data_IF_076865526794
#
_entry.id   IF_076865526794
#
_cell.length_a   1.000
_cell.length_b   1.000
_cell.length_c   1.000
_cell.angle_alpha   90.00
_cell.angle_beta   90.00
_cell.angle_gamma   90.00
#
_symmetry.space_group_name_H-M   'P 1'
#
loop_
_entity.id
_entity.type
_entity.pdbx_description
1 polymer ?
#
# COMPACT_ATOMS: atom_id res chain seq x y z
N UNK A 1 2.48 -26.45 -41.43
CA UNK A 1 1.96 -26.92 -40.32
C UNK A 1 2.36 -28.71 -40.85
N UNK A 2 2.46 -28.93 -38.98
CA UNK A 2 2.78 -30.01 -39.33
C UNK A 2 2.25 -31.37 -40.28
N UNK A 3 2.40 -32.65 -40.70
CA UNK A 3 1.27 -33.67 -40.84
C UNK A 3 0.35 -33.87 -40.04
N UNK A 4 0.75 -34.21 -38.82
CA UNK A 4 0.18 -34.70 -38.02
C UNK A 4 -1.15 -33.12 -37.73
N UNK A 5 -0.54 -32.02 -37.73
CA UNK A 5 -1.91 -30.99 -37.80
C UNK A 5 -2.74 -31.05 -38.69
N UNK A 6 -2.28 -31.64 -40.15
CA UNK A 6 -2.95 -31.69 -40.90
C UNK A 6 -4.70 -32.76 -41.19
N UNK A 7 -3.92 -33.89 -40.67
CA UNK A 7 -4.58 -35.12 -40.33
C UNK A 7 -5.46 -34.49 -39.48
N UNK A 8 -5.61 -34.02 -38.10
CA UNK A 8 -6.41 -33.57 -37.03
C UNK A 8 -7.06 -33.14 -37.24
N UNK A 9 -6.77 -31.27 -38.50
CA UNK A 9 -8.28 -30.91 -38.85
C UNK A 9 -8.86 -31.23 -40.10
N UNK A 10 -8.78 -32.26 -40.92
CA UNK A 10 -9.11 -32.83 -41.55
C UNK A 10 -9.95 -33.46 -41.12
N UNK A 11 -10.14 -34.77 -39.86
CA UNK A 11 -10.85 -35.04 -38.63
C UNK A 11 -11.98 -34.62 -38.67
N UNK A 12 -11.17 -33.39 -37.36
CA UNK A 12 -12.41 -32.43 -36.98
C UNK A 12 -13.59 -31.92 -38.02
N UNK A 13 -12.88 -31.44 -39.15
CA UNK A 13 -13.96 -31.45 -40.35
C UNK A 13 -14.62 -32.26 -40.70
N UNK A 14 -14.40 -33.19 -40.83
CA UNK A 14 -15.14 -34.84 -41.44
C UNK A 14 -16.00 -34.96 -39.84
N UNK A 15 -15.86 -34.49 -38.41
CA UNK A 15 -16.51 -34.60 -37.29
C UNK A 15 -17.71 -33.12 -37.39
N UNK A 16 -17.61 -32.40 -38.18
CA UNK A 16 -18.92 -31.73 -38.13
C UNK A 16 -18.36 -30.15 -37.94
N UNK A 17 -17.14 -30.06 -37.38
CA UNK A 17 -16.34 -29.57 -36.58
C UNK A 17 -16.40 -28.10 -37.63
N UNK A 18 -17.24 -26.79 -37.25
CA UNK A 18 -17.27 -25.55 -38.40
C UNK A 18 -16.98 -24.78 -37.36
N UNK A 19 -16.21 -24.57 -36.10
CA UNK A 19 -15.73 -23.06 -35.62
C UNK A 19 -14.42 -23.43 -35.75
N UNK A 20 -13.48 -22.69 -36.40
CA UNK A 20 -12.59 -21.88 -36.79
C UNK A 20 -11.59 -21.67 -35.84
N UNK A 21 -12.20 -21.56 -34.14
CA UNK A 21 -11.72 -20.82 -33.38
C UNK A 21 -10.74 -22.54 -32.44
N UNK A 22 -9.92 -21.72 -31.93
CA UNK A 22 -9.39 -22.71 -31.21
C UNK A 22 -10.49 -22.76 -29.61
N UNK A 23 -10.22 -24.53 -29.47
CA UNK A 23 -10.91 -24.81 -28.45
C UNK A 23 -10.56 -24.04 -27.21
N UNK A 24 -12.08 -23.75 -25.78
CA UNK A 24 -11.27 -23.21 -24.65
C UNK A 24 -10.26 -24.00 -24.29
N UNK A 25 -8.77 -23.44 -24.12
CA UNK A 25 -7.64 -23.96 -23.36
C UNK A 25 -7.80 -23.54 -21.63
N UNK A 26 -7.47 -24.65 -21.34
CA UNK A 26 -7.13 -24.73 -19.79
C UNK A 26 -6.27 -23.81 -19.59
N UNK A 27 -5.99 -22.43 -19.47
CA UNK A 27 -4.89 -21.62 -19.46
C UNK A 27 -4.86 -21.73 -17.72
N UNK A 28 -3.70 -20.76 -17.23
CA UNK A 28 -2.89 -20.40 -16.15
C UNK A 28 -4.21 -19.89 -14.98
N UNK A 29 -4.29 -20.52 -13.68
CA UNK A 29 -4.91 -20.63 -12.80
C UNK A 29 -5.69 -18.86 -12.79
N UNK A 30 -7.13 -18.94 -12.53
CA UNK A 30 -7.97 -17.35 -12.25
C UNK A 30 -7.19 -16.19 -11.93
N UNK A 31 -6.78 -15.49 -12.64
CA UNK A 31 -6.21 -14.08 -12.09
C UNK A 31 -7.17 -13.69 -10.97
N UNK A 32 -8.41 -14.05 -10.83
CA UNK A 32 -10.01 -13.17 -9.60
C UNK A 32 -8.92 -14.04 -8.60
N UNK A 33 -8.84 -15.12 -8.32
CA UNK A 33 -8.15 -15.96 -7.12
C UNK A 33 -6.68 -14.88 -6.15
N UNK A 34 -5.96 -15.18 -7.19
CA UNK A 34 -4.84 -14.56 -6.95
C UNK A 34 -5.22 -12.77 -6.28
N UNK A 35 -6.13 -11.95 -7.38
CA UNK A 35 -6.58 -10.78 -6.76
C UNK A 35 -7.10 -10.60 -5.40
N UNK A 36 -8.11 -11.64 -4.73
CA UNK A 36 -8.76 -11.38 -3.63
C UNK A 36 -7.73 -11.53 -2.54
N UNK A 37 -6.36 -12.74 -2.82
CA UNK A 37 -5.27 -13.11 -2.17
C UNK A 37 -4.43 -12.11 -1.61
N UNK A 38 -4.03 -11.25 -2.88
CA UNK A 38 -3.16 -10.13 -2.42
C UNK A 38 -4.02 -9.21 -1.97
N UNK A 39 -4.77 -8.93 -1.63
CA UNK A 39 -6.04 -7.87 -0.93
C UNK A 39 -5.75 -8.54 0.00
N UNK A 40 -5.99 -9.59 0.52
CA UNK A 40 -5.99 -10.25 1.55
C UNK A 40 -4.83 -9.86 2.48
N UNK A 41 -3.82 -10.10 2.03
CA UNK A 41 -2.18 -9.90 2.61
C UNK A 41 -2.08 -8.48 2.90
N UNK A 42 -2.52 -7.52 2.05
CA UNK A 42 -2.67 -6.46 1.98
C UNK A 42 -3.14 -5.98 2.90
N UNK A 43 -4.89 -6.09 3.21
CA UNK A 43 -5.29 -5.92 4.01
C UNK A 43 -5.16 -5.96 5.63
N UNK A 44 -4.57 -7.50 5.87
CA UNK A 44 -3.71 -7.99 6.99
C UNK A 44 -2.41 -7.45 7.86
N UNK A 45 -1.37 -6.59 6.56
CA UNK A 45 -0.56 -6.00 6.83
C UNK A 45 0.07 -4.80 5.37
N UNK A 46 -0.73 -3.80 6.10
CA UNK A 46 -0.27 -2.46 4.89
C UNK A 46 1.23 -2.17 4.71
N UNK A 47 2.06 -2.36 5.22
CA UNK A 47 3.17 -2.33 4.59
C UNK A 47 3.64 -3.27 3.78
N UNK A 48 3.33 -4.34 3.68
CA UNK A 48 3.42 -5.91 2.42
C UNK A 48 4.10 -5.03 1.62
N UNK A 49 5.51 -5.58 1.14
CA UNK A 49 5.67 -5.19 -0.55
C UNK A 49 5.68 -6.05 -1.69
N UNK A 50 5.65 -5.27 -2.84
CA UNK A 50 4.73 -6.13 -3.94
C UNK A 50 5.74 -7.71 -3.89
N UNK A 51 7.41 -7.40 -3.78
CA UNK A 51 8.27 -8.39 -4.14
C UNK A 51 7.82 -9.38 -3.05
N UNK A 52 7.49 -8.96 -1.69
CA UNK A 52 7.02 -10.68 -0.91
C UNK A 52 5.78 -11.30 -1.34
N UNK A 53 4.59 -10.27 -1.43
CA UNK A 53 3.78 -10.64 -2.17
C UNK A 53 3.74 -12.23 -3.60
N UNK A 54 4.22 -11.43 -4.55
CA UNK A 54 5.35 -12.53 -5.52
C UNK A 54 6.01 -13.54 -4.78
N UNK A 55 6.62 -13.43 -3.96
CA UNK A 55 7.13 -14.90 -3.48
C UNK A 55 6.39 -15.88 -2.53
N UNK A 56 5.40 -15.08 -2.19
CA UNK A 56 4.65 -15.73 -1.25
C UNK A 56 3.52 -16.71 -2.20
N UNK A 57 3.50 -15.92 -3.70
CA UNK A 57 2.07 -16.35 -4.08
C UNK A 57 3.11 -17.54 -5.48
N UNK A 58 4.23 -17.18 -5.49
CA UNK A 58 5.00 -17.89 -6.80
C UNK A 58 4.52 -16.97 -7.93
N UNK A 59 4.35 -15.88 -8.07
CA UNK A 59 4.01 -15.13 -9.42
C UNK A 59 5.14 -14.22 -9.10
N UNK A 60 5.32 -13.30 -10.87
CA UNK A 60 5.97 -12.81 -11.17
C UNK A 60 5.92 -11.44 -10.03
N UNK A 61 7.22 -10.22 -9.75
CA UNK A 61 6.70 -9.26 -9.14
C UNK A 61 5.80 -8.37 -10.13
N UNK A 62 6.27 -8.33 -11.03
CA UNK A 62 5.20 -6.98 -12.73
C UNK A 62 4.24 -7.66 -12.36
N UNK A 63 3.71 -9.29 -11.88
CA UNK A 63 2.20 -9.82 -11.95
C UNK A 63 1.43 -8.89 -10.83
N UNK A 64 2.55 -8.82 -9.55
CA UNK A 64 1.84 -8.81 -8.66
C UNK A 64 1.93 -7.05 -8.07
N UNK A 65 2.80 -6.48 -9.27
CA UNK A 65 2.52 -4.98 -9.13
C UNK A 65 1.18 -4.48 -10.16
N UNK A 66 1.40 -5.25 -11.14
CA UNK A 66 -0.38 -5.14 -11.67
C UNK A 66 -1.27 -5.36 -10.84
N UNK A 67 -1.45 -6.41 -9.93
CA UNK A 67 -2.50 -6.48 -9.28
C UNK A 67 -2.65 -5.87 -8.37
N UNK A 68 -1.82 -4.97 -7.45
CA UNK A 68 -1.85 -3.94 -6.90
C UNK A 68 -2.16 -2.90 -7.56
N UNK A 69 -1.35 -2.43 -8.76
CA UNK A 69 -1.69 -1.21 -9.02
C UNK A 69 -2.83 -0.48 -9.83
N UNK A 70 -3.44 -1.77 -10.67
CA UNK A 70 -4.23 -1.83 -11.61
C UNK A 70 -5.73 -2.50 -11.28
N UNK A 71 -5.58 -3.61 -10.44
CA UNK A 71 -6.97 -4.61 -10.53
C UNK A 71 -7.23 -3.88 -8.95
N UNK A 72 -6.52 -3.63 -8.42
CA UNK A 72 -7.40 -3.08 -6.47
C UNK A 72 -7.03 -1.35 -6.29
N UNK A 73 -6.37 -1.13 -7.49
CA UNK A 73 -6.11 0.46 -7.62
C UNK A 73 -5.68 0.95 -6.35
N UNK A 74 -4.70 0.30 -5.66
CA UNK A 74 -3.72 0.87 -4.16
C UNK A 74 -2.65 1.41 -5.02
N UNK A 75 -2.27 2.12 -4.09
CA UNK A 75 -1.11 3.07 -4.38
C UNK A 75 0.00 3.24 -2.73
N UNK A 76 1.30 3.26 -3.41
CA UNK A 76 2.35 3.27 -2.49
C UNK A 76 2.32 4.50 -1.89
N UNK A 77 2.01 4.81 -0.67
CA UNK A 77 1.87 5.71 0.16
C UNK A 77 3.57 5.97 1.29
N UNK A 78 4.43 7.09 1.75
CA UNK A 78 4.74 7.11 2.97
C UNK A 78 4.54 6.86 4.51
N UNK A 79 5.20 6.00 5.06
CA UNK A 79 4.24 6.47 6.35
C UNK A 79 5.03 7.85 7.07
N UNK A 80 4.10 8.71 7.76
CA UNK A 80 4.29 9.48 8.74
C UNK A 80 5.12 9.18 9.96
N UNK A 81 6.24 10.12 9.78
CA UNK A 81 6.73 9.91 11.32
C UNK A 81 5.71 10.50 12.31
N UNK A 82 5.96 9.24 13.61
CA UNK A 82 4.87 9.94 14.76
C UNK A 82 5.99 10.39 15.91
N UNK A 83 5.75 11.11 16.69
CA UNK A 83 6.89 11.41 17.84
C UNK A 83 7.36 10.90 18.43
N UNK A 84 6.14 10.05 19.43
CA UNK A 84 5.80 9.24 20.29
C UNK A 84 5.00 8.11 19.90
N UNK A 85 5.70 6.77 20.70
CA UNK A 85 5.08 5.84 20.90
C UNK A 85 3.91 5.56 22.08
N UNK A 86 2.62 5.82 21.48
CA UNK A 86 1.54 6.15 23.01
C UNK A 86 1.38 5.01 23.73
N UNK A 87 1.24 5.35 24.68
CA UNK A 87 0.92 3.83 25.65
C UNK A 87 -1.00 4.07 25.65
N UNK A 88 -1.95 3.11 26.04
CA UNK A 88 -3.44 3.17 26.05
C UNK A 88 -4.08 4.65 27.22
N UNK A 89 -2.90 4.62 28.24
CA UNK A 89 -3.12 5.58 28.84
C UNK A 89 -2.60 7.20 29.33
N UNK A 90 -1.68 7.27 27.55
CA UNK A 90 -1.34 8.46 27.27
C UNK A 90 -2.60 8.55 25.93
N UNK A 91 -2.86 7.69 25.46
CA UNK A 91 -4.38 8.03 24.82
C UNK A 91 -5.17 8.32 25.44
N UNK A 92 -5.93 7.79 26.63
CA UNK A 92 -6.91 8.18 27.68
C UNK A 92 -7.06 9.27 28.01
N UNK A 93 -5.49 10.13 28.14
CA UNK A 93 -5.15 10.79 28.91
C UNK A 93 -5.64 12.53 28.08
N UNK A 94 -4.90 12.45 26.77
CA UNK A 94 -4.90 12.77 25.50
C UNK A 94 -6.81 12.91 24.94
N UNK A 95 -7.46 12.22 24.47
CA UNK A 95 -8.70 12.20 24.61
C UNK A 95 -9.95 13.11 25.65
N UNK A 96 -9.22 12.31 26.85
CA UNK A 96 -10.20 13.78 27.96
C UNK A 96 -9.69 14.63 28.17
N UNK A 97 -8.56 14.80 27.98
CA UNK A 97 -8.46 16.80 27.99
C UNK A 97 -8.73 17.44 26.67
N UNK A 98 -8.60 16.45 25.39
CA UNK A 98 -9.18 17.25 24.39
C UNK A 98 -10.89 17.15 23.97
N UNK A 99 -11.36 16.16 24.84
CA UNK A 99 -12.90 16.16 24.99
C UNK A 99 -13.47 17.58 26.16
N UNK A 100 -12.60 17.55 27.30
CA UNK A 100 -12.30 18.91 28.30
C UNK A 100 -12.76 20.44 27.27
N UNK A 101 -11.56 20.17 26.56
CA UNK A 101 -11.21 21.10 25.94
C UNK A 101 -12.59 21.69 24.54
N UNK A 102 -12.72 20.11 24.18
CA UNK A 102 -14.15 21.09 23.03
C UNK A 102 -14.88 21.44 23.67
N UNK A 103 -15.30 20.50 24.34
CA UNK A 103 -16.49 21.06 25.79
C UNK A 103 -16.66 22.88 26.26
N UNK A 104 -15.56 22.98 26.28
CA UNK A 104 -15.35 24.12 26.81
C UNK A 104 -15.24 25.52 25.42
N UNK A 105 -14.82 24.68 24.67
CA UNK A 105 -14.46 25.77 23.39
C UNK A 105 -16.23 25.84 22.99
N UNK A 106 -17.26 24.71 22.89
CA UNK A 106 -18.22 24.73 22.58
C UNK A 106 -19.20 25.92 23.34
N UNK A 107 -19.04 25.45 24.74
CA UNK A 107 -19.50 26.25 25.87
C UNK A 107 -19.25 27.98 25.33
N UNK A 108 -18.41 28.59 25.44
CA UNK A 108 -17.53 29.47 25.33
C UNK A 108 -17.08 30.28 23.85
N UNK A 109 -18.63 30.35 22.96
CA UNK A 109 -18.55 31.04 21.54
C UNK A 109 -17.43 32.02 21.81
N UNK A 110 -16.48 31.89 21.16
CA UNK A 110 -15.51 32.67 19.91
C UNK A 110 -14.25 33.32 21.46
N UNK A 111 -15.02 33.13 22.33
CA UNK A 111 -13.76 34.09 23.78
C UNK A 111 -13.03 33.12 23.93
N UNK A 112 -13.20 31.64 24.04
CA UNK A 112 -12.11 30.71 25.08
C UNK A 112 -10.78 30.87 23.83
N UNK A 113 -10.59 31.03 22.71
CA UNK A 113 -9.40 31.10 21.70
C UNK A 113 -8.77 32.19 21.92
N UNK A 114 -9.19 33.49 22.30
CA UNK A 114 -8.85 35.10 22.63
C UNK A 114 -8.19 34.97 23.62
N UNK A 115 -8.51 34.11 24.96
CA UNK A 115 -7.82 34.44 26.05
C UNK A 115 -6.55 33.07 26.54
N UNK A 116 -6.02 32.70 25.23
CA UNK A 116 -4.84 31.41 25.31
C UNK A 116 -4.00 32.46 24.93
N UNK A 117 -2.87 32.57 25.62
CA UNK A 117 -1.44 32.64 25.47
C UNK A 117 -0.72 30.80 25.88
N UNK A 118 0.45 31.04 24.29
CA UNK A 118 1.24 29.81 24.37
C UNK A 118 2.63 30.05 23.75
N UNK A 119 3.40 29.42 24.36
CA UNK A 119 4.79 29.53 24.03
C UNK A 119 5.57 27.76 24.21
N UNK A 120 6.26 27.59 23.23
CA UNK A 120 7.39 26.93 22.77
C UNK A 120 8.97 27.12 22.80
N UNK A 121 9.84 25.68 23.02
CA UNK A 121 11.20 26.50 22.80
C UNK A 121 12.00 25.61 21.47
N UNK A 122 11.65 26.04 20.36
CA UNK A 122 12.86 25.35 19.09
C UNK A 122 14.13 25.28 19.27
N UNK A 123 14.90 24.12 19.45
CA UNK A 123 16.39 24.54 19.48
C UNK A 123 17.13 24.64 18.01
N UNK A 124 17.53 26.14 18.13
CA UNK A 124 18.15 26.16 17.00
C UNK A 124 19.29 25.71 16.62
N UNK A 125 20.15 25.20 16.24
CA UNK A 125 21.23 24.46 15.46
C UNK A 125 22.00 25.49 15.03
N UNK A 126 23.08 25.77 15.93
CA UNK A 126 24.14 26.86 15.47
C UNK A 126 25.49 26.11 15.07
N UNK A 127 25.99 26.05 13.81
CA UNK A 127 26.68 25.46 12.86
C UNK A 127 27.93 26.48 13.02
N UNK A 128 28.89 25.93 13.57
CA UNK A 128 30.18 26.08 13.57
C UNK A 128 31.06 25.62 12.42
N UNK A 129 31.53 26.21 11.59
CA UNK A 129 32.57 25.80 10.30
C UNK A 129 33.83 25.74 10.98
N UNK A 130 34.54 24.52 10.64
CA UNK A 130 35.64 23.71 10.98
C UNK A 130 36.78 24.72 10.06
N UNK A 131 37.75 25.07 10.94
CA UNK A 131 38.70 25.88 10.27
C UNK A 131 39.69 25.04 9.37
N UNK A 132 39.83 25.52 7.85
CA UNK A 132 40.45 24.44 6.92
C UNK A 132 42.18 23.91 7.62
N UNK A 133 42.65 24.58 8.62
CA UNK A 133 43.91 23.83 9.21
C UNK A 133 43.45 22.38 9.86
N UNK A 134 42.01 22.01 10.19
CA UNK A 134 42.08 20.76 11.12
C UNK A 134 41.77 19.33 10.03
N UNK A 135 41.85 19.35 8.65
CA UNK A 135 42.18 18.67 7.61
C UNK A 135 43.22 17.57 7.29
N UNK A 136 43.85 17.86 8.07
CA UNK A 136 45.39 17.06 7.54
C UNK A 136 46.02 16.58 9.17
N UNK A 137 45.24 16.02 9.87
CA UNK A 137 45.32 15.29 10.77
C UNK A 137 44.89 13.37 10.57
#
# INVERSE_FOLDING_TARGET
MSHLAIVRWCQQFEDDRTDLNDAERQGRRPITDMVQRVEYIILSNRRVSVAHNAQEYGISVGSAHSIVRHRLDYRKLCSRWVHFYLTSEHKGARFAASLEFLQRFSAEVNFCLIRIITGDETCLHHFNPEKKQASMA
#
